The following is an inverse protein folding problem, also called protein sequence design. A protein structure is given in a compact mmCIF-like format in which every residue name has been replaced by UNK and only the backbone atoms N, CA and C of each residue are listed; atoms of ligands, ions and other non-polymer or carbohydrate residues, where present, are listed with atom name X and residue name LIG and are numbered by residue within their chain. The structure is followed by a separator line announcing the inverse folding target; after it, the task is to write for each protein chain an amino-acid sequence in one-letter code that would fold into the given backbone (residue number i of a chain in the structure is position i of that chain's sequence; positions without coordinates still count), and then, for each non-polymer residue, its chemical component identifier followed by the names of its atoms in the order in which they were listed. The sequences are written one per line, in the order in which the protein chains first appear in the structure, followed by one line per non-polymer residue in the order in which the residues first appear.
data_IF_828254730750
#
_entry.id   IF_828254730750
#
_cell.length_a   1.000
_cell.length_b   1.000
_cell.length_c   1.000
_cell.angle_alpha   90.00
_cell.angle_beta   90.00
_cell.angle_gamma   90.00
#
_symmetry.space_group_name_H-M   'P 1'
#
loop_
_entity.id
_entity.type
_entity.pdbx_description
1 polymer ?
#
# COMPACT_ATOMS: atom_id res chain seq x y z
N UNK A 1 2.29 4.12 -32.65
CA UNK A 1 1.54 3.76 -32.22
C UNK A 1 1.66 5.12 -30.64
N UNK A 2 0.68 6.03 -30.29
CA UNK A 2 0.87 6.53 -29.14
C UNK A 2 0.65 6.02 -27.89
N UNK A 3 1.59 5.67 -26.72
CA UNK A 3 1.48 4.95 -25.86
C UNK A 3 0.08 5.61 -24.75
N UNK A 4 0.11 6.74 -24.60
CA UNK A 4 -0.70 7.92 -23.95
C UNK A 4 -2.27 7.20 -24.46
N UNK A 5 -2.81 6.94 -25.98
CA UNK A 5 -3.63 6.44 -26.34
C UNK A 5 -4.15 5.26 -25.47
N UNK A 6 -3.08 3.99 -26.10
CA UNK A 6 -2.97 2.95 -25.28
C UNK A 6 -3.43 3.04 -23.77
N UNK A 7 -2.62 3.82 -23.08
CA UNK A 7 -3.39 3.93 -21.49
C UNK A 7 -4.51 4.55 -21.19
N UNK A 8 -4.80 5.75 -22.37
CA UNK A 8 -5.74 5.99 -22.11
C UNK A 8 -7.34 4.62 -22.25
N UNK A 9 -7.23 3.97 -23.29
CA UNK A 9 -7.84 2.76 -23.41
C UNK A 9 -8.03 2.15 -22.96
N UNK A 10 -6.98 1.89 -22.02
CA UNK A 10 -7.08 0.56 -20.49
C UNK A 10 -7.58 1.20 -19.46
N UNK A 11 -7.63 2.77 -19.05
CA UNK A 11 -7.98 3.39 -18.34
C UNK A 11 -9.85 3.36 -18.47
N UNK A 12 -10.22 3.49 -19.78
CA UNK A 12 -11.83 3.40 -20.04
C UNK A 12 -12.16 1.98 -19.87
N UNK A 13 -11.31 1.05 -20.42
CA UNK A 13 -12.16 -0.42 -19.80
C UNK A 13 -11.71 -0.48 -18.88
N UNK A 14 -10.80 -0.27 -17.45
CA UNK A 14 -10.77 -0.90 -16.23
C UNK A 14 -12.32 0.15 -15.74
N UNK A 15 -12.98 1.05 -15.79
CA UNK A 15 -13.03 2.25 -15.28
C UNK A 15 -14.77 1.60 -15.73
N UNK A 16 -15.04 0.83 -16.88
CA UNK A 16 -16.34 -0.09 -16.86
C UNK A 16 -16.55 -1.25 -15.91
N UNK A 17 -15.58 -1.60 -15.45
CA UNK A 17 -15.59 -2.50 -14.50
C UNK A 17 -15.53 -2.50 -12.89
N UNK A 18 -15.18 -0.95 -13.06
CA UNK A 18 -14.74 -0.33 -11.85
C UNK A 18 -15.42 1.05 -11.61
N UNK A 19 -17.06 1.03 -12.17
CA UNK A 19 -17.53 1.76 -11.67
C UNK A 19 -17.49 3.25 -10.57
N UNK A 20 -17.86 2.39 -9.40
CA UNK A 20 -17.65 3.28 -8.12
C UNK A 20 -15.95 3.55 -7.84
N UNK A 21 -14.99 3.25 -8.43
CA UNK A 21 -13.78 3.70 -8.30
C UNK A 21 -13.00 4.51 -9.14
N UNK A 22 -12.35 5.50 -7.96
CA UNK A 22 -11.22 6.20 -8.83
C UNK A 22 -9.68 5.70 -8.85
N UNK A 23 -8.96 5.58 -10.80
CA UNK A 23 -7.84 5.42 -10.47
C UNK A 23 -6.90 6.22 -9.87
N UNK A 24 -6.09 5.89 -8.47
CA UNK A 24 -5.16 6.21 -7.85
C UNK A 24 -3.63 6.34 -8.93
N UNK A 25 -2.66 5.08 -9.34
CA UNK A 25 -1.92 4.80 -9.71
C UNK A 25 -2.06 4.31 -11.14
N UNK A 26 -1.21 4.66 -11.97
CA UNK A 26 -1.05 3.70 -13.14
C UNK A 26 0.25 3.24 -13.46
N UNK A 27 0.77 1.47 -13.23
CA UNK A 27 1.72 1.48 -13.36
C UNK A 27 2.37 0.54 -14.44
N UNK A 28 3.22 0.53 -15.10
CA UNK A 28 3.82 -0.12 -16.36
C UNK A 28 4.67 -0.82 -16.01
N UNK A 29 4.04 -2.08 -15.53
CA UNK A 29 5.08 -3.81 -15.15
C UNK A 29 6.24 -3.64 -16.57
N UNK A 30 5.60 -3.63 -17.26
CA UNK A 30 6.36 -4.21 -18.94
C UNK A 30 6.43 -3.58 -20.00
N UNK A 31 6.73 -3.51 -21.30
CA UNK A 31 6.36 -3.06 -22.30
C UNK A 31 7.19 -4.07 -23.34
N UNK A 32 6.19 -4.67 -23.92
CA UNK A 32 6.48 -5.89 -24.98
C UNK A 32 6.30 -5.19 -26.11
N UNK A 33 7.57 -5.18 -26.91
CA UNK A 33 7.89 -4.36 -28.14
C UNK A 33 8.61 -5.95 -29.12
N UNK A 34 7.81 -5.76 -30.02
CA UNK A 34 8.28 -7.07 -31.43
C UNK A 34 8.69 -8.61 -30.51
N UNK A 35 7.97 -8.94 -29.68
CA UNK A 35 8.01 -9.85 -28.77
C UNK A 35 9.23 -9.94 -27.68
N UNK A 36 10.02 -8.68 -27.71
CA UNK A 36 10.96 -8.38 -26.89
C UNK A 36 10.32 -7.67 -25.74
N UNK A 37 10.71 -8.46 -24.17
CA UNK A 37 10.39 -7.69 -23.05
C UNK A 37 11.19 -6.54 -22.78
N UNK A 38 10.72 -5.32 -22.17
CA UNK A 38 11.61 -4.02 -21.75
C UNK A 38 10.81 -3.52 -20.34
N UNK A 39 11.65 -3.29 -19.45
CA UNK A 39 11.49 -2.42 -18.31
C UNK A 39 10.98 -1.24 -18.16
N UNK A 40 11.80 -0.55 -19.09
CA UNK A 40 11.08 0.88 -19.35
C UNK A 40 11.00 1.03 -21.00
N UNK A 41 10.35 2.18 -21.43
CA UNK A 41 10.02 2.36 -22.90
C UNK A 41 11.47 3.02 -23.51
N UNK A 42 11.98 2.23 -24.32
CA UNK A 42 13.15 2.47 -25.06
C UNK A 42 12.91 4.08 -25.95
N UNK A 43 14.21 5.11 -25.92
CA UNK A 43 13.59 6.70 -26.39
C UNK A 43 13.16 6.57 -28.10
N UNK A 44 13.56 5.55 -28.57
CA UNK A 44 13.79 5.60 -30.13
C UNK A 44 13.53 4.30 -30.61
N UNK A 45 12.37 3.86 -31.13
CA UNK A 45 11.99 2.26 -31.29
C UNK A 45 11.04 2.51 -32.05
N UNK A 46 11.39 2.00 -33.65
CA UNK A 46 10.40 1.22 -34.48
C UNK A 46 10.22 0.36 -34.45
N UNK A 47 8.25 -0.14 -34.10
CA UNK A 47 7.76 -1.49 -33.91
C UNK A 47 6.57 -1.60 -34.76
N UNK A 48 6.13 -2.76 -34.85
CA UNK A 48 5.13 -3.14 -35.58
C UNK A 48 3.85 -3.44 -34.89
N UNK A 49 4.01 -3.76 -33.37
CA UNK A 49 3.47 -4.48 -32.69
C UNK A 49 4.19 -4.26 -30.73
N UNK A 50 3.19 -3.44 -30.01
CA UNK A 50 3.50 -2.85 -28.70
C UNK A 50 2.24 -3.53 -28.18
N UNK A 51 2.67 -4.09 -26.95
CA UNK A 51 1.57 -4.44 -25.84
C UNK A 51 2.59 -3.91 -24.04
N UNK A 52 1.36 -3.28 -23.78
CA UNK A 52 1.80 -2.80 -22.26
C UNK A 52 0.95 -3.70 -21.32
N UNK A 53 1.54 -4.18 -20.03
CA UNK A 53 1.71 -4.59 -18.76
C UNK A 53 1.02 -3.76 -18.12
N UNK A 54 -0.01 -3.29 -17.39
CA UNK A 54 -0.60 -1.95 -16.42
C UNK A 54 -1.32 -2.85 -15.60
N UNK A 55 -0.81 -2.52 -14.66
CA UNK A 55 -1.22 -2.39 -13.26
C UNK A 55 -2.18 -1.24 -12.58
N UNK A 56 -3.04 -1.11 -12.56
CA UNK A 56 -4.29 -0.21 -11.87
C UNK A 56 -4.06 0.08 -10.43
N UNK A 57 -3.84 0.76 -9.32
CA UNK A 57 -4.77 1.27 -8.05
C UNK A 57 -5.48 2.03 -8.22
N UNK A 58 -6.37 1.45 -7.84
CA UNK A 58 -8.24 2.19 -7.70
C UNK A 58 -8.60 2.31 -6.11
N UNK A 59 -9.12 3.44 -6.02
CA UNK A 59 -9.43 3.47 -4.42
C UNK A 59 -11.08 3.85 -5.09
N UNK A 60 -11.85 3.72 -3.78
CA UNK A 60 -13.61 3.90 -3.83
C UNK A 60 -13.71 5.62 -4.09
N UNK A 61 -14.29 5.56 -4.67
CA UNK A 61 -15.05 7.44 -5.14
C UNK A 61 -15.29 8.34 -4.31
N UNK A 62 -16.17 7.54 -3.05
CA UNK A 62 -16.91 8.02 -1.99
C UNK A 62 -15.66 8.34 -1.09
N UNK A 63 -14.77 7.41 -1.08
CA UNK A 63 -13.62 7.93 -0.26
C UNK A 63 -12.82 9.04 -0.79
N UNK A 64 -12.07 8.91 -1.70
CA UNK A 64 -11.78 10.38 -2.68
C UNK A 64 -12.47 11.58 -2.41
N UNK A 65 -13.73 11.04 -2.66
CA UNK A 65 -14.70 12.57 -2.71
C UNK A 65 -14.74 13.39 -1.06
N UNK A 66 -14.62 12.28 0.13
CA UNK A 66 -14.44 12.58 1.35
C UNK A 66 -13.10 13.62 1.44
N UNK A 67 -12.35 12.86 1.32
CA UNK A 67 -10.97 13.61 1.95
C UNK A 67 -11.06 14.94 0.79
N UNK A 68 -11.38 15.04 -0.45
CA UNK A 68 -11.29 16.22 -1.36
C UNK A 68 -12.48 16.66 -0.57
N UNK A 69 -13.52 16.68 0.01
CA UNK A 69 -14.41 17.47 0.72
C UNK A 69 -14.07 18.27 1.62
N UNK A 70 -13.20 17.17 3.05
CA UNK A 70 -12.73 17.92 4.12
C UNK A 70 -11.61 18.66 4.32
N UNK A 71 -10.82 18.68 2.83
CA UNK A 71 -9.87 19.39 2.68
C UNK A 71 -10.04 20.98 1.89
N UNK A 72 -11.33 20.60 1.31
CA UNK A 72 -11.79 22.01 0.73
C UNK A 72 -12.66 22.87 1.73
N UNK A 73 -12.85 22.68 2.74
CA UNK A 73 -13.12 23.53 3.74
C UNK A 73 -12.09 24.45 4.69
N UNK A 74 -11.35 23.74 4.54
CA UNK A 74 -10.00 24.84 4.80
C UNK A 74 -9.16 25.31 3.67
N UNK A 75 -10.03 25.84 2.61
CA UNK A 75 -9.68 26.24 1.12
C UNK A 75 -8.23 25.42 0.91
N UNK A 76 -7.74 24.32 1.11
CA UNK A 76 -7.00 23.27 0.69
C UNK A 76 -7.32 22.35 -0.44
N UNK A 77 -6.36 22.90 -1.63
CA UNK A 77 -6.95 21.67 -2.92
C UNK A 77 -6.33 20.24 -3.39
N UNK A 78 -7.02 19.45 -2.92
CA UNK A 78 -6.40 18.42 -2.93
C UNK A 78 -6.06 17.89 -4.52
N UNK A 79 -4.93 18.11 -5.37
CA UNK A 79 -4.57 17.87 -6.44
C UNK A 79 -4.53 16.02 -6.55
N UNK A 80 -3.65 15.20 -5.85
CA UNK A 80 -3.77 13.73 -5.89
C UNK A 80 -3.77 12.99 -4.38
N UNK A 81 -4.56 11.95 -4.73
CA UNK A 81 -4.18 10.82 -3.69
C UNK A 81 -3.56 9.89 -4.20
N UNK A 82 -2.47 9.52 -2.93
CA UNK A 82 -1.59 8.46 -2.60
C UNK A 82 -2.07 6.86 -2.22
N UNK A 83 -1.76 5.96 -2.72
CA UNK A 83 -2.08 5.01 -1.93
C UNK A 83 -0.58 4.84 -1.14
N UNK A 84 -0.80 4.93 0.52
CA UNK A 84 0.36 4.96 1.14
C UNK A 84 1.43 3.89 1.37
N UNK A 85 0.88 2.62 1.71
CA UNK A 85 1.44 1.26 1.89
C UNK A 85 2.17 1.12 0.39
N UNK A 86 1.52 1.46 -0.98
CA UNK A 86 2.04 1.26 -2.04
C UNK A 86 3.36 2.55 -2.13
N UNK A 87 3.27 3.32 -1.82
CA UNK A 87 4.36 4.45 -1.70
C UNK A 87 5.73 3.78 -0.91
N UNK A 88 5.11 3.39 0.32
CA UNK A 88 6.20 2.68 1.42
C UNK A 88 6.98 2.16 0.54
N UNK A 89 5.95 1.06 -0.11
CA UNK A 89 6.99 -0.14 -0.63
C UNK A 89 7.59 -0.09 -1.64
N UNK A 90 7.32 1.29 -2.79
CA UNK A 90 8.59 1.23 -3.58
C UNK A 90 9.88 1.61 -3.05
N UNK A 91 9.78 2.90 -1.98
CA UNK A 91 10.56 3.83 -1.60
C UNK A 91 11.48 3.01 -0.42
N UNK A 92 10.82 1.37 0.39
CA UNK A 92 11.98 0.37 0.80
C UNK A 92 12.00 -0.68 0.16
N UNK A 93 11.71 -0.76 -0.60
CA UNK A 93 12.15 -1.87 -1.92
C UNK A 93 13.99 -1.54 -2.63
N UNK A 94 13.22 -0.24 -3.28
CA UNK A 94 14.60 0.54 -3.85
C UNK A 94 15.89 0.79 -2.77
N UNK A 95 15.28 1.31 -1.44
CA UNK A 95 16.59 2.06 -0.50
C UNK A 95 17.33 0.58 -0.06
N UNK A 96 16.89 -0.22 0.16
CA UNK A 96 16.79 -1.92 0.65
C UNK A 96 17.62 -2.64 -0.77
N UNK A 97 17.26 -1.98 -1.69
CA UNK A 97 17.96 -3.09 -3.05
C UNK A 97 17.42 -4.13 -2.65
N UNK A 98 15.98 -5.00 -2.81
CA UNK A 98 15.46 -6.29 -2.39
C UNK A 98 15.23 -6.38 -4.15
N UNK A 99 15.33 -7.99 -3.90
CA UNK A 99 15.03 -8.78 -5.43
C UNK A 99 14.73 -9.88 -5.13
N UNK A 100 13.88 -10.56 -6.18
CA UNK A 100 13.15 -11.65 -5.90
C UNK A 100 11.30 -11.41 -5.70
N UNK A 101 10.77 -12.50 -5.25
CA UNK A 101 9.69 -12.90 -4.63
C UNK A 101 10.05 -11.81 -3.81
N UNK A 102 9.00 -10.51 -3.21
CA UNK A 102 8.89 -10.15 -1.93
C UNK A 102 7.57 -9.60 -1.77
N UNK A 103 7.67 -9.59 -0.76
CA UNK A 103 6.10 -9.15 -0.29
C UNK A 103 5.53 -8.07 1.27
N UNK A 104 5.51 -6.93 0.91
CA UNK A 104 5.26 -6.27 1.78
C UNK A 104 4.28 -5.81 2.46
N UNK A 105 4.10 -5.84 3.59
CA UNK A 105 2.73 -5.97 4.89
C UNK A 105 3.02 -5.26 5.67
N UNK A 106 1.66 -4.09 5.43
CA UNK A 106 1.49 -3.07 5.69
C UNK A 106 0.09 -3.26 7.15
N UNK A 107 0.53 -3.46 7.97
CA UNK A 107 -0.59 -3.88 9.16
C UNK A 107 -1.00 -2.35 9.70
N UNK A 108 -2.14 -1.44 9.35
CA UNK A 108 -2.63 -0.68 10.14
C UNK A 108 -3.65 -0.47 10.31
N UNK A 109 -4.78 0.21 11.53
CA UNK A 109 -5.25 0.28 12.35
C UNK A 109 -6.60 -1.15 11.97
N UNK A 110 -7.11 -0.71 11.11
CA UNK A 110 -8.58 -1.40 10.66
C UNK A 110 -7.98 -2.36 9.54
N UNK A 111 -7.04 -2.54 8.75
CA UNK A 111 -6.92 -3.23 7.69
C UNK A 111 -5.54 -3.73 7.57
N UNK A 112 -4.69 -4.27 7.05
CA UNK A 112 -3.65 -4.67 6.12
C UNK A 112 -3.24 -4.97 5.00
N UNK A 113 -2.54 -4.15 3.75
CA UNK A 113 -2.06 -4.01 2.96
C UNK A 113 -1.24 -5.06 2.79
N UNK A 114 -1.29 -5.83 1.77
CA UNK A 114 -0.43 -6.92 1.14
C UNK A 114 -0.05 -6.16 -0.51
N UNK A 115 1.21 -6.27 -0.35
CA UNK A 115 1.99 -5.44 -1.92
C UNK A 115 3.19 -6.44 -2.45
N UNK A 116 2.84 -7.64 -3.56
CA UNK A 116 3.85 -8.48 -3.67
C UNK A 116 4.57 -8.00 -4.93
N UNK A 117 5.70 -8.02 -5.04
CA UNK A 117 6.48 -7.98 -6.21
C UNK A 117 7.09 -9.28 -6.27
N UNK A 118 7.92 -9.36 -8.24
CA UNK A 118 8.97 -9.98 -8.62
C UNK A 118 9.88 -9.00 -9.06
N UNK A 119 10.93 -8.67 -8.75
CA UNK A 119 12.43 -7.88 -8.60
C UNK A 119 11.31 -6.54 -9.04
N UNK A 120 11.56 -5.70 -9.78
CA UNK A 120 10.16 -4.64 -10.46
C UNK A 120 9.16 -4.38 -10.28
N UNK A 121 8.52 -5.68 -11.05
CA UNK A 121 7.45 -5.83 -11.65
C UNK A 121 6.56 -6.21 -10.11
N UNK A 122 5.52 -5.09 -9.54
CA UNK A 122 4.28 -5.59 -9.16
C UNK A 122 3.53 -6.77 -9.61
N UNK A 123 3.27 -7.61 -8.46
CA UNK A 123 2.25 -8.93 -9.14
C UNK A 123 0.79 -8.53 -8.47
N UNK A 124 0.79 -8.24 -6.94
CA UNK A 124 -0.56 -7.99 -6.55
C UNK A 124 -0.61 -6.89 -5.48
N UNK A 125 -1.84 -6.56 -5.45
CA UNK A 125 -2.00 -5.81 -4.10
C UNK A 125 -3.41 -6.08 -3.22
N UNK A 126 -3.23 -6.28 -2.13
CA UNK A 126 -4.45 -7.12 -1.35
C UNK A 126 -4.70 -6.46 -0.28
N UNK A 127 -6.29 -6.36 -0.16
CA UNK A 127 -5.89 -5.33 1.50
C UNK A 127 -7.49 -6.55 2.10
N UNK A 128 -6.78 -6.97 3.24
CA UNK A 128 -7.05 -7.34 4.46
C UNK A 128 -8.00 -7.13 5.48
N UNK A 129 -9.23 -6.92 5.88
CA UNK A 129 -10.21 -6.20 6.59
C UNK A 129 -9.71 -6.70 8.35
N UNK A 130 -8.27 -6.38 8.64
CA UNK A 130 -7.68 -7.09 9.98
C UNK A 130 -6.63 -6.00 10.08
N UNK A 131 -6.44 -5.78 10.98
CA UNK A 131 -5.43 -4.54 11.68
C UNK A 131 -4.92 -5.32 12.83
N UNK A 132 -4.11 -3.86 13.88
CA UNK A 132 -3.67 -3.63 14.52
C UNK A 132 -5.35 -3.45 16.16
N UNK A 133 -6.06 -2.77 15.37
CA UNK A 133 -7.34 -2.29 16.36
C UNK A 133 -8.22 -3.99 16.65
N UNK A 134 -7.95 -4.75 16.09
CA UNK A 134 -8.75 -6.25 16.43
C UNK A 134 -8.12 -6.86 17.33
N UNK A 135 -6.24 -6.86 17.76
CA UNK A 135 -5.60 -6.81 18.99
C UNK A 135 -6.21 -6.16 20.14
N UNK A 136 -6.60 -4.89 19.90
CA UNK A 136 -7.35 -3.88 20.98
C UNK A 136 -8.73 -4.44 21.21
N UNK A 137 -9.09 -4.90 20.76
CA UNK A 137 -10.88 -5.24 20.77
C UNK A 137 -10.93 -6.72 21.72
N UNK A 138 -9.92 -7.25 21.17
CA UNK A 138 -9.59 -8.84 21.88
C UNK A 138 -9.05 -8.73 23.05
N UNK A 139 -8.41 -7.97 23.14
CA UNK A 139 -7.59 -7.41 24.77
C UNK A 139 -8.74 -6.94 25.44
N UNK A 140 -9.41 -6.60 25.04
CA UNK A 140 -10.56 -5.89 25.76
C UNK A 140 -11.85 -6.35 25.87
N UNK A 141 -12.07 -7.71 25.54
CA UNK A 141 -13.10 -8.36 25.53
C UNK A 141 -12.79 -9.49 26.31
N UNK A 142 -11.06 -10.09 26.10
CA UNK A 142 -10.98 -11.46 27.18
C UNK A 142 -10.51 -10.71 28.61
N UNK A 143 -9.70 -8.98 28.68
CA UNK A 143 -9.46 -8.20 29.89
C UNK A 143 -10.43 -7.82 30.97
N UNK A 144 -11.63 -7.73 29.98
CA UNK A 144 -12.72 -7.22 30.70
C UNK A 144 -12.44 -5.94 30.70
N UNK A 145 -11.85 -4.97 29.94
CA UNK A 145 -11.12 -3.50 30.21
C UNK A 145 -11.95 -2.82 28.60
N UNK A 146 -12.11 -1.70 28.81
CA UNK A 146 -12.40 -0.51 28.00
C UNK A 146 -11.06 -0.38 26.58
N UNK A 147 -11.98 -0.08 25.53
CA UNK A 147 -11.09 0.02 24.58
C UNK A 147 -9.59 0.73 24.93
N UNK A 148 -9.98 1.78 25.15
CA UNK A 148 -9.36 3.04 25.62
C UNK A 148 -7.53 2.50 26.12
N UNK A 149 -8.34 1.54 27.64
CA UNK A 149 -7.20 0.95 28.45
C UNK A 149 -6.11 -0.36 27.73
N UNK A 150 -7.08 -1.15 26.70
CA UNK A 150 -7.08 -1.80 25.97
C UNK A 150 -5.67 -1.44 25.52
N UNK A 151 -6.20 -0.13 24.31
CA UNK A 151 -4.86 0.41 23.71
C UNK A 151 -3.84 0.77 24.17
N UNK A 152 -3.84 0.96 25.53
CA UNK A 152 -2.79 1.53 26.09
C UNK A 152 -1.71 0.47 26.67
N UNK A 153 -2.66 -0.85 26.81
CA UNK A 153 -1.88 -2.20 27.18
C UNK A 153 -1.12 -2.48 26.53
N UNK A 154 -1.47 -2.65 24.88
CA UNK A 154 -1.00 -2.91 23.84
C UNK A 154 0.21 -2.09 23.45
N UNK A 155 -0.07 -0.73 23.60
CA UNK A 155 1.48 0.41 23.21
C UNK A 155 2.49 -0.11 24.49
N UNK A 156 2.07 -0.48 25.53
CA UNK A 156 3.06 -0.24 26.53
C UNK A 156 3.40 -1.67 26.91
N UNK A 157 2.97 -3.20 25.70
CA UNK A 157 3.61 -3.94 26.34
C UNK A 157 4.79 -4.41 26.38
N UNK A 158 6.16 -3.80 25.79
CA UNK A 158 7.44 -3.88 26.26
C UNK A 158 7.08 -3.50 27.32
N UNK A 159 6.90 -2.45 27.87
CA UNK A 159 7.47 -1.74 29.44
C UNK A 159 6.68 -2.75 30.43
N UNK A 160 5.58 -3.17 30.45
CA UNK A 160 4.72 -3.89 31.09
C UNK A 160 5.37 -5.19 31.57
N UNK A 161 6.16 -5.91 30.71
CA UNK A 161 6.98 -6.99 30.55
C UNK A 161 8.36 -6.86 31.34
N UNK A 162 8.52 -5.48 31.35
CA UNK A 162 9.88 -5.40 31.79
C UNK A 162 9.26 -5.34 33.52
N UNK A 163 8.12 -4.11 33.95
CA UNK A 163 7.97 -4.34 35.02
C UNK A 163 7.33 -5.21 35.95
N UNK A 164 6.93 -6.47 35.37
CA UNK A 164 6.29 -7.71 36.01
C UNK A 164 7.29 -8.74 36.84
N UNK A 165 7.16 -8.94 37.93
CA UNK A 165 7.56 -9.97 38.60
C UNK A 165 6.80 -11.21 37.83
N UNK A 166 7.93 -12.38 37.99
CA UNK A 166 7.63 -14.01 37.12
C UNK A 166 6.07 -14.18 37.16
N UNK A 167 5.22 -13.45 37.99
CA UNK A 167 4.21 -14.35 38.48
C UNK A 167 2.44 -13.43 38.02
N UNK A 168 2.85 -12.70 37.51
CA UNK A 168 1.34 -11.73 36.92
C UNK A 168 0.79 -12.21 35.77
N UNK A 169 -0.58 -13.65 36.35
CA UNK A 169 -1.21 -14.22 35.65
C UNK A 169 -1.72 -13.26 34.55
N UNK A 170 -2.17 -11.86 34.51
CA UNK A 170 -2.71 -11.03 33.54
C UNK A 170 -1.95 -10.34 32.58
N UNK A 171 -0.27 -10.30 32.48
CA UNK A 171 0.58 -9.84 31.58
C UNK A 171 1.00 -11.29 30.50
N UNK A 172 0.72 -12.44 31.34
CA UNK A 172 0.99 -13.53 30.40
C UNK A 172 -0.28 -13.80 29.44
N UNK A 173 -1.38 -13.70 30.02
CA UNK A 173 -2.55 -13.67 29.47
C UNK A 173 -2.84 -12.67 28.13
N UNK A 174 -2.52 -11.36 28.84
CA UNK A 174 -2.17 -10.06 27.77
C UNK A 174 -1.17 -10.54 26.59
N UNK A 175 0.02 -11.17 26.36
CA UNK A 175 1.09 -11.69 25.77
C UNK A 175 0.43 -12.64 25.07
N UNK A 176 -0.25 -13.80 25.54
CA UNK A 176 -1.10 -14.73 24.91
C UNK A 176 -1.85 -14.18 23.41
N UNK A 177 -3.13 -13.16 24.02
CA UNK A 177 -3.81 -12.25 23.57
C UNK A 177 -3.35 -11.66 21.65
N UNK A 178 -1.84 -10.85 22.32
CA UNK A 178 -1.41 -10.08 21.58
C UNK A 178 -0.72 -10.96 20.33
N UNK A 179 0.04 -12.32 21.13
CA UNK A 179 0.41 -12.61 19.73
C UNK A 179 -0.27 -13.78 18.95
N UNK A 180 -1.28 -14.20 19.74
CA UNK A 180 -2.08 -15.21 19.23
C UNK A 180 -3.41 -14.59 17.89
N UNK A 181 -3.61 -13.08 18.07
CA UNK A 181 -4.25 -12.41 17.22
C UNK A 181 -3.15 -12.08 15.72
N UNK A 182 -1.67 -11.63 16.26
CA UNK A 182 -0.75 -11.68 15.37
C UNK A 182 -0.58 -12.53 14.61
N UNK A 183 -0.18 -13.73 14.72
CA UNK A 183 -0.04 -15.00 14.09
C UNK A 183 -0.86 -15.03 13.09
N UNK A 184 -2.13 -14.81 13.81
CA UNK A 184 -3.60 -14.88 12.61
C UNK A 184 -3.36 -14.06 11.90
N UNK A 185 -3.18 -12.82 11.50
CA UNK A 185 -3.07 -11.68 11.22
C UNK A 185 -1.78 -12.15 9.78
N UNK A 186 -0.52 -12.60 10.66
CA UNK A 186 0.43 -12.89 9.64
C UNK A 186 0.13 -14.50 8.49
N UNK A 187 -0.84 -15.29 9.40
CA UNK A 187 -1.55 -16.51 8.66
C UNK A 187 -2.11 -16.07 7.32
N UNK A 188 -3.23 -14.90 7.62
CA UNK A 188 -4.03 -14.38 6.49
C UNK A 188 -3.03 -13.89 5.58
N UNK A 189 -2.47 -13.18 5.74
CA UNK A 189 -1.28 -12.76 5.07
C UNK A 189 -0.35 -13.73 3.92
N UNK A 190 0.19 -14.78 4.60
CA UNK A 190 0.63 -15.87 3.81
C UNK A 190 -0.08 -16.51 2.73
N UNK A 191 -1.59 -16.72 3.58
CA UNK A 191 -2.56 -17.32 2.58
C UNK A 191 -3.06 -16.72 1.27
N UNK A 192 -3.19 -15.19 1.57
CA UNK A 192 -3.63 -14.11 0.80
C UNK A 192 -2.00 -14.24 -0.51
N UNK A 193 -0.80 -14.31 -0.25
CA UNK A 193 0.62 -14.12 -0.49
C UNK A 193 0.07 -15.60 -1.91
N UNK A 194 -0.21 -17.13 -0.91
CA UNK A 194 0.57 -18.07 -2.06
C UNK A 194 -1.09 -18.00 -2.37
N UNK A 195 -2.34 -17.39 -2.49
CA UNK A 195 -3.16 -17.46 -3.08
C UNK A 195 -2.87 -17.00 -4.90
N UNK A 196 -1.93 -16.11 -4.59
CA UNK A 196 -1.62 -15.64 -6.15
C UNK A 196 -0.79 -16.28 -6.78
N UNK A 197 -1.38 -16.50 -7.95
CA UNK A 197 -0.34 -17.64 -9.04
C UNK A 197 0.49 -17.04 -9.44
N UNK A 198 0.51 -16.05 -9.86
CA UNK A 198 1.58 -15.09 -9.95
C UNK A 198 3.09 -15.80 -9.07
N UNK A 199 3.26 -15.78 -8.12
CA UNK A 199 4.27 -16.02 -6.61
C UNK A 199 4.46 -17.76 -6.91
N UNK A 200 5.63 -18.03 -7.64
CA UNK A 200 6.32 -19.00 -7.80
C UNK A 200 7.21 -20.09 -6.98
N UNK A 201 7.19 -18.63 -5.96
CA UNK A 201 8.91 -19.27 -4.54
C UNK A 201 8.29 -18.68 -3.58
N UNK A 202 9.02 -19.17 -2.85
CA UNK A 202 9.09 -18.58 -1.30
C UNK A 202 9.21 -16.84 -1.19
N UNK A 203 8.57 -16.04 -0.82
CA UNK A 203 8.11 -14.83 -0.86
C UNK A 203 8.94 -14.10 0.13
N UNK A 204 10.02 -13.59 0.43
CA UNK A 204 10.18 -12.39 1.36
C UNK A 204 9.78 -11.38 2.07
N UNK A 205 8.87 -11.81 3.23
CA UNK A 205 8.12 -10.80 4.15
C UNK A 205 8.56 -9.69 4.26
N UNK A 206 8.10 -8.67 4.72
CA UNK A 206 8.88 -7.09 4.69
C UNK A 206 7.79 -6.99 5.50
N UNK A 207 7.44 -6.44 7.18
CA UNK A 207 6.38 -5.94 7.75
C UNK A 207 6.67 -4.77 8.08
N UNK A 208 5.70 -3.76 7.64
CA UNK A 208 5.76 -2.29 7.73
C UNK A 208 3.95 -1.97 8.72
N UNK A 209 4.09 -0.61 8.88
CA UNK A 209 2.91 0.37 9.35
C UNK A 209 2.78 0.24 10.86
N UNK A 210 2.04 1.00 11.82
CA UNK A 210 2.04 0.97 13.11
C UNK A 210 1.83 -0.40 13.61
N UNK A 211 0.77 -1.47 13.06
CA UNK A 211 0.17 -2.56 13.86
C UNK A 211 1.37 -3.59 13.98
N UNK A 212 2.78 -3.23 12.92
CA UNK A 212 3.74 -4.43 13.02
C UNK A 212 4.93 -4.05 14.11
N UNK A 213 4.91 -2.75 15.02
CA UNK A 213 5.73 -2.74 16.23
C UNK A 213 5.49 -2.97 17.18
N UNK A 214 4.35 -4.40 17.20
CA UNK A 214 4.32 -5.07 18.47
C UNK A 214 5.23 -6.31 17.54
N UNK A 215 5.83 -6.61 16.92
CA UNK A 215 6.26 -7.40 16.06
C UNK A 215 7.84 -7.09 16.03
N UNK A 216 8.33 -6.36 16.64
CA UNK A 216 9.81 -5.78 16.80
C UNK A 216 10.71 -7.35 16.71
N UNK A 217 12.33 -6.77 16.34
CA UNK A 217 13.12 -8.27 16.43
C UNK A 217 12.89 -9.01 17.59
N UNK A 218 13.15 -8.81 18.55
CA UNK A 218 12.49 -9.08 20.16
C UNK A 218 11.76 -10.13 20.19
N UNK A 219 10.39 -10.47 19.58
CA UNK A 219 9.66 -11.00 19.93
C UNK A 219 9.63 -12.00 18.47
N UNK A 220 10.65 -12.08 17.23
CA UNK A 220 10.32 -12.28 16.02
C UNK A 220 10.20 -14.11 16.73
N UNK A 221 11.39 -14.59 17.84
CA UNK A 221 11.28 -16.07 17.94
C UNK A 221 9.83 -16.55 18.43
N UNK A 222 9.36 -15.70 19.24
CA UNK A 222 7.94 -15.87 20.01
C UNK A 222 6.97 -16.43 19.40
N UNK A 223 6.94 -16.05 17.77
CA UNK A 223 5.77 -16.26 16.35
C UNK A 223 6.32 -17.35 15.58
N UNK A 224 5.90 -18.71 15.95
CA UNK A 224 5.85 -19.54 14.64
C UNK A 224 5.19 -19.12 13.45
N UNK A 225 6.21 -18.61 12.63
CA UNK A 225 5.78 -18.33 11.36
C UNK A 225 6.95 -18.67 10.54
N UNK A 226 6.45 -19.63 8.99
CA UNK A 226 7.67 -20.44 8.28
C UNK A 226 8.82 -19.78 7.31
N UNK A 227 8.34 -17.99 7.40
CA UNK A 227 8.64 -16.91 6.22
C UNK A 227 9.96 -16.36 6.99
N UNK A 228 10.77 -16.08 6.16
CA UNK A 228 11.86 -15.07 6.54
C UNK A 228 11.40 -13.79 6.68
N UNK A 229 10.93 -13.04 7.53
CA UNK A 229 10.50 -11.88 8.17
C UNK A 229 11.47 -10.46 8.37
N UNK A 230 11.31 -9.91 7.94
CA UNK A 230 12.35 -8.04 7.66
C UNK A 230 11.14 -7.56 8.85
N UNK A 231 11.61 -6.25 9.73
CA UNK A 231 10.67 -5.71 10.31
C UNK A 231 11.46 -3.92 9.88
N UNK A 232 10.46 -3.00 9.28
CA UNK A 232 10.83 -2.00 9.37
C UNK A 232 10.24 -0.68 10.30
N UNK A 233 11.25 -0.48 10.92
CA UNK A 233 10.87 1.06 11.66
C UNK A 233 10.36 2.23 11.16
N UNK A 234 9.01 2.56 10.68
CA UNK A 234 8.21 3.88 10.13
C UNK A 234 8.36 5.02 11.15
N UNK A 235 8.62 6.10 10.49
CA UNK A 235 8.38 7.18 10.94
C UNK A 235 7.21 7.86 10.05
N UNK A 236 6.35 8.74 10.54
CA UNK A 236 5.57 9.65 10.19
C UNK A 236 6.36 10.57 9.09
N UNK A 237 7.70 11.14 8.78
CA UNK A 237 8.42 11.41 8.19
C UNK A 237 9.01 10.58 6.96
N UNK A 238 9.24 9.60 7.24
CA UNK A 238 9.14 8.92 6.05
C UNK A 238 8.23 8.30 5.44
N UNK A 239 6.85 8.36 5.58
CA UNK A 239 5.88 8.21 4.69
C UNK A 239 5.53 9.09 4.16
N UNK A 240 6.14 10.57 4.59
CA UNK A 240 5.47 11.75 4.08
C UNK A 240 6.28 11.87 2.42
N UNK A 241 7.68 11.40 2.99
CA UNK A 241 9.01 11.59 1.91
C UNK A 241 8.82 10.24 0.75
N UNK A 242 7.99 9.20 1.16
CA UNK A 242 7.90 8.13 0.00
C UNK A 242 6.48 8.46 -0.83
N UNK A 243 5.50 9.52 -0.10
CA UNK A 243 4.39 9.89 -1.06
C UNK A 243 5.05 11.04 -1.56
N UNK A 244 5.81 11.89 -1.12
CA UNK A 244 6.09 13.25 -1.59
C UNK A 244 7.08 12.77 -3.04
N UNK A 245 7.74 11.58 -2.92
CA UNK A 245 8.61 11.24 -3.97
C UNK A 245 8.08 11.02 -5.43
N UNK A 246 6.86 10.00 -4.96
CA UNK A 246 5.77 9.30 -5.80
C UNK A 246 5.30 10.46 -6.57
N UNK A 247 4.83 11.46 -5.93
CA UNK A 247 3.79 12.58 -6.50
C UNK A 247 4.63 13.28 -7.46
N UNK A 248 5.98 13.38 -6.96
CA UNK A 248 7.09 13.89 -8.26
C UNK A 248 6.95 13.53 -9.69
N UNK A 249 6.97 11.81 -9.72
CA UNK A 249 7.28 11.20 -10.07
C UNK A 249 8.83 10.46 -10.22
N UNK A 250 9.47 10.01 -9.24
CA UNK A 250 10.79 9.95 -9.36
C UNK A 250 10.45 8.36 -9.61
N UNK A 251 9.49 8.07 -9.68
CA UNK A 251 9.45 6.32 -10.27
C UNK A 251 9.51 6.46 -11.73
N UNK A 252 10.68 5.67 -12.70
CA UNK A 252 10.18 5.86 -13.85
C UNK A 252 9.22 4.71 -14.53
N UNK A 253 8.60 4.20 -13.64
CA UNK A 253 7.41 2.84 -14.28
C UNK A 253 5.95 3.22 -13.80
N UNK A 254 5.41 4.57 -13.39
CA UNK A 254 4.56 5.06 -12.85
C UNK A 254 4.36 6.36 -13.88
N UNK A 255 2.93 6.26 -14.39
CA UNK A 255 2.21 7.40 -15.36
C UNK A 255 1.91 8.49 -14.41
N UNK A 256 2.43 9.42 -14.47
CA UNK A 256 1.81 10.56 -13.74
C UNK A 256 0.37 11.19 -14.13
N UNK A 257 -0.23 11.17 -13.36
CA UNK A 257 -1.73 11.08 -13.48
C UNK A 257 -1.52 12.67 -13.63
N UNK A 258 -1.51 13.40 -14.48
CA UNK A 258 -1.50 14.84 -14.52
C UNK A 258 -2.90 15.28 -14.12
N UNK A 259 -3.53 15.76 -13.34
CA UNK A 259 -5.05 16.36 -13.31
C UNK A 259 -4.80 17.49 -14.82
N UNK A 260 -5.99 17.57 -15.63
CA UNK A 260 -5.93 18.34 -16.94
C UNK A 260 -7.11 19.65 -15.93
N UNK A 261 -5.41 20.17 -16.09
CA UNK A 261 -5.68 21.51 -15.55
C UNK A 261 -6.78 22.38 -16.25
N UNK A 262 -8.05 22.54 -15.70
CA UNK A 262 -9.40 23.09 -16.25
C UNK A 262 -8.79 24.68 -16.91
N UNK A 263 -8.10 24.67 -17.80
CA UNK A 263 -7.77 26.03 -18.30
C UNK A 263 -8.80 27.17 -18.38
N UNK A 264 -9.27 27.22 -17.28
CA UNK A 264 -10.17 28.80 -17.19
C UNK A 264 -9.68 29.28 -18.18
N UNK A 265 -10.66 29.28 -19.72
CA UNK A 265 -10.38 30.08 -20.99
C UNK A 265 -10.66 31.48 -19.86
N UNK A 266 -9.85 32.46 -20.27
CA UNK A 266 -9.90 33.67 -20.09
C UNK A 266 -11.20 34.56 -20.87
N UNK A 267 -11.69 35.30 -20.27
CA UNK A 267 -13.03 35.70 -20.95
C UNK A 267 -12.97 36.22 -22.23
N UNK A 268 -11.80 36.77 -22.97
CA UNK A 268 -11.41 36.86 -24.22
C UNK A 268 -11.45 35.62 -24.95
N UNK A 269 -10.84 34.49 -24.66
CA UNK A 269 -10.61 33.09 -25.02
C UNK A 269 -12.02 32.64 -25.66
N UNK A 270 -13.05 32.78 -24.30
CA UNK A 270 -14.63 32.23 -24.47
C UNK A 270 -15.06 32.92 -25.64
N UNK A 271 -14.63 34.11 -25.66
CA UNK A 271 -15.64 34.69 -26.45
C UNK A 271 -14.89 35.17 -27.99
N UNK A 272 -14.26 34.30 -28.36
CA UNK A 272 -13.13 33.65 -29.58
C UNK A 272 -13.60 32.40 -29.82
N UNK A 273 -14.31 31.80 -28.67
CA UNK A 273 -14.76 30.36 -29.08
C UNK A 273 -16.41 30.46 -29.74
N UNK A 274 -16.96 31.94 -29.12
CA UNK A 274 -18.16 32.17 -29.67
C UNK A 274 -18.91 32.55 -31.04
N UNK A 275 -17.58 32.95 -31.51
CA UNK A 275 -17.55 33.57 -32.81
C UNK A 275 -16.84 32.65 -33.97
N UNK A 276 -16.75 31.31 -33.61
CA UNK A 276 -16.22 30.25 -34.51
C UNK A 276 -17.85 29.41 -34.43
#
# INVERSE_FOLDING_TARGET
TNIQFLIQEAKQQILKYYTNYNIAHIIINNYKIDSVDYPYLPDEIMCDFICLDIFFVCLPTDLVLYFKNIFSKSNILVDQIICSSYAKSINYKDNLNLTGYISFIDIGFNKTSIISYYNDKILSLDVLPIGGNHITKDISKILEVNLEKSEQLKHNFDQNLKLSNDKDNSIETLQKIIFARTEEILELCAKSIESNSFILGKSRMVLMGAGSKILDNKHKDKISFPNDIDFLEETTENICQSGFKLSIGLNKNEVVIVPKKQIKLGFFEKLFHFFK
#
